data_IF_738236303313
#
_entry.id   IF_738236303313
#
_cell.length_a   1.000
_cell.length_b   1.000
_cell.length_c   1.000
_cell.angle_alpha   90.00
_cell.angle_beta   90.00
_cell.angle_gamma   90.00
#
_symmetry.space_group_name_H-M   'P 1'
#
loop_
_entity.id
_entity.type
_entity.pdbx_description
1 polymer ?
#
# COMPACT_ATOMS: atom_id res chain seq x y z
N UNK A 1 16.36 -21.56 10.93
CA UNK A 1 17.08 -20.46 11.54
C UNK A 1 18.36 -21.02 10.08
N UNK A 2 18.77 -22.64 10.83
CA UNK A 2 19.98 -23.26 10.70
C UNK A 2 19.50 -23.94 8.99
N UNK A 3 18.28 -24.48 8.85
CA UNK A 3 18.16 -24.91 7.61
C UNK A 3 18.08 -23.90 6.20
N UNK A 4 17.44 -22.60 6.43
CA UNK A 4 17.28 -21.28 5.50
C UNK A 4 18.58 -20.87 5.53
N UNK A 5 19.01 -20.97 6.25
CA UNK A 5 20.86 -20.36 5.70
C UNK A 5 21.95 -21.26 4.95
N UNK A 6 21.29 -22.56 4.94
CA UNK A 6 21.93 -23.31 3.70
C UNK A 6 21.68 -23.77 2.67
N UNK A 7 20.03 -23.28 2.31
CA UNK A 7 19.37 -22.39 1.03
C UNK A 7 19.59 -21.59 0.75
N UNK A 8 19.66 -20.59 1.68
CA UNK A 8 20.26 -19.48 0.96
C UNK A 8 21.84 -19.17 0.45
N UNK A 9 23.13 -20.08 1.05
CA UNK A 9 23.89 -20.48 0.51
C UNK A 9 24.41 -20.93 -0.79
N UNK A 10 23.25 -22.45 -0.71
CA UNK A 10 23.12 -23.37 -1.87
C UNK A 10 22.94 -22.46 -3.26
N UNK A 11 21.71 -20.90 -2.78
CA UNK A 11 21.44 -20.05 -3.85
C UNK A 11 22.50 -19.31 -4.27
N UNK A 12 23.32 -18.97 -3.16
CA UNK A 12 24.64 -17.82 -3.70
C UNK A 12 25.82 -18.88 -4.25
N UNK A 13 25.40 -19.48 -4.00
CA UNK A 13 27.01 -20.53 -4.61
C UNK A 13 26.40 -21.32 -6.34
N UNK A 14 25.36 -21.19 -6.27
CA UNK A 14 24.12 -21.61 -7.75
C UNK A 14 24.35 -20.21 -8.33
N UNK A 15 24.46 -18.94 -8.03
CA UNK A 15 24.64 -18.13 -8.71
C UNK A 15 25.84 -17.33 -8.89
N UNK A 16 26.59 -17.91 -8.11
CA UNK A 16 28.40 -17.57 -8.45
C UNK A 16 28.36 -18.71 -9.87
N UNK A 17 28.29 -19.75 -9.93
CA UNK A 17 28.32 -20.75 -10.52
C UNK A 17 27.99 -20.30 -12.06
N UNK A 18 26.57 -19.97 -12.04
CA UNK A 18 25.95 -19.12 -13.33
C UNK A 18 27.10 -18.17 -13.65
N UNK A 19 27.19 -17.02 -13.02
CA UNK A 19 27.96 -15.52 -13.21
C UNK A 19 29.67 -16.30 -13.56
N UNK A 20 29.77 -17.10 -13.51
CA UNK A 20 31.07 -17.73 -13.56
C UNK A 20 30.88 -18.66 -15.23
N UNK A 21 29.82 -19.19 -15.75
CA UNK A 21 29.77 -19.95 -16.56
C UNK A 21 29.33 -18.43 -17.63
N UNK A 22 28.84 -17.75 -17.54
CA UNK A 22 29.03 -16.77 -18.73
C UNK A 22 29.80 -16.15 -19.00
N UNK A 23 31.20 -15.40 -17.62
CA UNK A 23 32.35 -14.98 -17.86
C UNK A 23 33.16 -15.75 -18.39
N UNK A 24 32.74 -16.91 -18.71
CA UNK A 24 34.21 -18.13 -19.20
C UNK A 24 33.85 -18.00 -20.96
N UNK A 25 32.82 -17.29 -21.23
CA UNK A 25 32.34 -17.30 -23.18
C UNK A 25 32.33 -18.43 -23.95
N UNK A 26 31.72 -19.54 -22.16
CA UNK A 26 31.76 -21.28 -22.95
C UNK A 26 30.31 -21.44 -23.81
N UNK A 27 29.58 -20.51 -24.51
CA UNK A 27 28.74 -21.05 -24.91
C UNK A 27 28.36 -20.44 -26.51
N UNK A 28 29.01 -21.42 -27.05
CA UNK A 28 28.04 -21.99 -28.16
C UNK A 28 26.85 -22.75 -28.22
N UNK A 29 26.43 -22.58 -27.11
CA UNK A 29 24.92 -22.94 -27.00
C UNK A 29 24.13 -22.14 -27.56
N UNK A 30 22.86 -22.87 -28.32
CA UNK A 30 21.72 -21.79 -29.09
C UNK A 30 21.12 -21.00 -27.81
N UNK A 31 20.58 -20.00 -27.95
CA UNK A 31 19.74 -18.97 -26.99
C UNK A 31 18.60 -20.07 -25.71
N UNK A 32 18.11 -20.85 -26.82
CA UNK A 32 17.09 -22.36 -26.69
C UNK A 32 17.27 -22.48 -25.64
N UNK A 33 18.61 -23.30 -25.28
CA UNK A 33 19.50 -24.19 -24.03
C UNK A 33 19.45 -23.28 -22.59
N UNK A 34 19.63 -22.02 -22.89
CA UNK A 34 20.31 -21.17 -21.97
C UNK A 34 18.86 -20.51 -21.30
N UNK A 35 18.06 -20.41 -22.51
CA UNK A 35 16.35 -19.78 -21.69
C UNK A 35 16.05 -20.99 -21.04
N UNK A 36 16.12 -22.44 -21.16
CA UNK A 36 15.52 -23.45 -20.42
C UNK A 36 16.28 -24.08 -19.10
N UNK A 37 17.83 -23.48 -19.09
CA UNK A 37 18.56 -23.70 -18.02
C UNK A 37 18.37 -22.70 -17.14
N UNK A 38 17.57 -21.18 -17.36
CA UNK A 38 17.35 -20.36 -16.47
C UNK A 38 15.48 -20.81 -16.38
N UNK A 39 14.62 -21.05 -16.93
CA UNK A 39 13.49 -21.63 -16.51
C UNK A 39 13.61 -22.45 -15.32
N UNK A 40 14.52 -23.78 -15.75
CA UNK A 40 14.34 -24.98 -14.93
C UNK A 40 15.19 -24.33 -13.41
N UNK A 41 16.36 -23.18 -13.25
CA UNK A 41 16.68 -22.82 -12.22
C UNK A 41 16.00 -22.31 -11.01
N UNK A 42 15.16 -21.01 -11.73
CA UNK A 42 14.34 -20.53 -11.62
C UNK A 42 12.85 -21.45 -10.77
N UNK A 43 12.72 -22.38 -11.35
CA UNK A 43 11.32 -23.27 -10.89
C UNK A 43 11.70 -23.96 -9.89
N UNK A 44 13.48 -24.72 -9.93
CA UNK A 44 13.95 -25.33 -8.86
C UNK A 44 13.86 -23.93 -7.52
N UNK A 45 14.33 -23.11 -7.93
CA UNK A 45 14.56 -21.82 -6.59
C UNK A 45 12.85 -21.25 -6.01
N UNK A 46 11.90 -21.44 -7.02
CA UNK A 46 10.44 -21.16 -6.42
C UNK A 46 10.12 -22.10 -5.70
N UNK A 47 10.28 -23.34 -6.32
CA UNK A 47 9.83 -24.93 -5.56
C UNK A 47 10.87 -25.04 -4.20
N UNK A 48 11.69 -25.15 -4.17
CA UNK A 48 12.75 -24.66 -2.22
C UNK A 48 11.53 -23.57 -1.57
N UNK A 49 11.82 -22.69 -2.12
CA UNK A 49 11.22 -21.64 -2.00
C UNK A 49 10.01 -21.71 -1.09
N UNK A 50 8.95 -22.12 -1.61
CA UNK A 50 7.61 -22.70 -1.88
C UNK A 50 7.64 -24.06 -0.35
N UNK A 51 8.58 -24.89 -0.36
CA UNK A 51 8.78 -26.08 0.26
C UNK A 51 9.40 -25.79 1.93
N UNK A 52 10.34 -24.15 1.82
CA UNK A 52 10.53 -23.38 3.02
C UNK A 52 9.58 -22.80 3.95
N UNK A 53 8.90 -21.75 2.82
CA UNK A 53 7.40 -21.61 3.19
C UNK A 53 6.64 -22.34 3.96
N UNK A 54 6.03 -23.36 3.07
CA UNK A 54 5.30 -24.44 3.89
C UNK A 54 5.97 -25.02 5.30
N UNK A 55 6.97 -24.99 5.73
CA UNK A 55 7.74 -25.94 6.65
C UNK A 55 7.78 -24.51 7.38
N UNK A 56 8.27 -23.34 7.13
CA UNK A 56 7.96 -22.36 8.45
C UNK A 56 6.31 -21.93 8.85
N UNK A 57 5.41 -21.88 7.82
CA UNK A 57 4.03 -21.81 8.16
C UNK A 57 3.65 -23.17 9.19
N UNK A 58 3.96 -24.01 8.87
CA UNK A 58 3.64 -25.29 9.80
C UNK A 58 4.49 -25.63 11.01
N UNK A 59 5.72 -24.69 11.13
CA UNK A 59 5.84 -24.66 12.27
C UNK A 59 5.44 -23.10 12.88
N UNK A 60 4.53 -22.64 12.69
CA UNK A 60 4.07 -21.32 12.84
C UNK A 60 2.68 -22.18 13.44
N UNK A 61 1.98 -22.36 13.04
CA UNK A 61 0.95 -23.78 12.99
C UNK A 61 0.55 -24.60 14.32
N UNK A 62 2.13 -24.96 14.70
CA UNK A 62 1.95 -25.98 15.22
C UNK A 62 2.80 -25.79 16.95
N UNK A 63 3.30 -24.24 17.06
CA UNK A 63 3.26 -23.96 18.52
C UNK A 63 2.05 -23.50 19.12
N UNK A 64 1.87 -23.99 20.37
CA UNK A 64 0.66 -23.32 21.02
C UNK A 64 1.51 -21.93 21.60
N UNK A 65 0.41 -20.96 21.11
CA UNK A 65 0.45 -19.82 21.36
C UNK A 65 1.02 -19.44 23.02
N UNK A 66 1.86 -19.17 23.48
CA UNK A 66 2.33 -18.89 24.88
C UNK A 66 1.91 -17.07 25.26
N UNK A 67 0.89 -17.11 26.08
CA UNK A 67 0.53 -15.47 26.14
C UNK A 67 1.15 -14.46 26.93
N UNK A 68 2.85 -14.96 27.18
CA UNK A 68 3.71 -14.01 26.95
C UNK A 68 5.08 -13.92 25.58
N UNK A 69 4.14 -14.05 24.88
CA UNK A 69 4.96 -14.15 23.36
C UNK A 69 5.80 -12.89 22.90
N UNK A 70 6.48 -12.43 22.87
CA UNK A 70 6.90 -11.27 22.36
C UNK A 70 6.48 -10.66 21.35
N UNK A 71 6.05 -9.44 21.74
CA UNK A 71 5.67 -8.36 20.50
C UNK A 71 6.67 -8.38 19.39
N UNK A 72 6.35 -8.62 18.28
CA UNK A 72 7.04 -8.89 16.99
C UNK A 72 7.11 -7.42 16.41
N UNK A 73 8.31 -7.01 16.50
CA UNK A 73 8.56 -6.08 15.96
C UNK A 73 9.07 -6.13 14.12
N UNK A 74 8.45 -5.36 13.85
CA UNK A 74 8.67 -5.07 12.04
C UNK A 74 9.01 -4.26 11.23
N UNK A 75 10.16 -3.89 10.35
CA UNK A 75 10.27 -3.17 9.58
C UNK A 75 8.81 -2.96 7.86
N UNK A 76 8.06 -1.92 7.94
CA UNK A 76 7.81 -1.99 6.87
C UNK A 76 7.88 -0.57 6.05
N UNK A 77 6.93 -0.72 4.88
CA UNK A 77 6.95 0.90 4.37
C UNK A 77 5.32 1.14 4.35
N UNK A 78 4.87 2.41 4.22
CA UNK A 78 3.83 3.08 4.16
C UNK A 78 4.03 3.16 2.89
N UNK A 79 2.40 2.62 2.02
CA UNK A 79 2.48 2.44 0.81
C UNK A 79 1.27 3.45 0.57
N UNK A 80 0.61 3.64 1.31
CA UNK A 80 -1.08 4.07 1.08
C UNK A 80 -1.59 4.61 2.02
N UNK A 81 -2.51 5.51 1.78
CA UNK A 81 -3.11 5.59 2.77
C UNK A 81 -4.77 6.33 2.74
N UNK A 82 -6.18 6.13 3.26
CA UNK A 82 -7.26 6.58 3.12
C UNK A 82 -7.56 7.37 4.42
N UNK A 83 -8.83 7.78 4.31
CA UNK A 83 -9.07 8.51 6.17
C UNK A 83 -9.23 7.20 7.31
N UNK A 84 -9.51 6.05 6.78
CA UNK A 84 -9.40 5.25 7.99
C UNK A 84 -8.74 4.04 8.50
N UNK A 85 -7.37 4.08 7.65
CA UNK A 85 -6.59 2.77 7.58
C UNK A 85 -5.31 3.13 6.37
N UNK A 86 -4.42 2.68 6.65
CA UNK A 86 -3.26 2.62 6.08
C UNK A 86 -2.81 1.22 5.11
N UNK A 87 -1.76 1.51 4.08
CA UNK A 87 -1.45 -0.21 3.47
C UNK A 87 0.12 -0.53 3.94
N UNK A 88 0.76 -1.08 4.80
CA UNK A 88 1.94 -1.66 4.73
C UNK A 88 2.33 -2.60 3.64
N UNK A 89 3.93 -2.39 2.74
CA UNK A 89 4.46 -3.04 2.90
C UNK A 89 5.61 -3.91 3.65
N UNK A 90 5.10 -4.49 4.07
CA UNK A 90 6.04 -5.97 5.56
C UNK A 90 7.44 -6.54 4.95
N UNK A 91 8.52 -5.93 4.75
CA UNK A 91 9.61 -6.81 3.79
C UNK A 91 10.27 -8.05 4.93
N UNK A 92 9.79 -7.84 5.82
CA UNK A 92 10.40 -8.92 6.97
C UNK A 92 9.94 -10.25 6.66
N UNK A 93 8.47 -10.48 5.59
CA UNK A 93 8.24 -11.69 5.78
C UNK A 93 8.33 -12.67 4.11
N UNK A 94 8.36 -11.64 2.94
CA UNK A 94 8.61 -12.29 1.68
C UNK A 94 8.93 -11.94 0.37
N UNK A 95 10.53 -11.47 1.00
CA UNK A 95 11.55 -11.48 -0.40
C UNK A 95 11.21 -12.22 -1.53
N UNK A 96 11.10 -13.41 -0.70
CA UNK A 96 11.25 -15.05 -2.01
C UNK A 96 9.23 -15.01 -2.41
N UNK A 97 8.79 -14.66 -1.70
CA UNK A 97 7.45 -14.68 -2.38
C UNK A 97 7.22 -13.67 -3.44
N UNK A 98 7.69 -12.44 -2.66
CA UNK A 98 7.67 -11.44 -3.97
C UNK A 98 8.43 -12.09 -5.14
N UNK A 99 9.72 -12.05 -5.43
CA UNK A 99 10.63 -12.60 -6.28
C UNK A 99 9.90 -14.08 -6.76
N UNK A 100 8.85 -14.81 -5.84
CA UNK A 100 8.33 -16.15 -6.90
C UNK A 100 7.31 -15.19 -7.78
N UNK A 101 6.22 -14.21 -7.08
CA UNK A 101 5.17 -13.73 -8.02
C UNK A 101 6.12 -12.83 -8.69
N UNK A 102 6.57 -11.91 -8.73
CA UNK A 102 7.72 -11.21 -9.85
C UNK A 102 7.79 -12.37 -11.10
N UNK A 103 8.65 -13.58 -10.86
CA UNK A 103 9.19 -14.50 -11.93
C UNK A 103 8.07 -14.77 -12.49
N UNK A 104 7.04 -15.39 -11.77
CA UNK A 104 6.15 -15.80 -12.30
C UNK A 104 5.14 -15.20 -13.33
N UNK A 105 4.58 -13.91 -12.84
CA UNK A 105 4.24 -12.46 -13.57
C UNK A 105 4.79 -12.31 -14.78
N UNK A 106 6.21 -12.32 -14.84
CA UNK A 106 6.76 -12.07 -15.78
C UNK A 106 6.92 -13.36 -16.94
N UNK A 107 6.85 -14.17 -16.74
CA UNK A 107 7.03 -15.38 -17.75
C UNK A 107 5.48 -16.01 -18.24
N UNK A 108 4.59 -15.58 -17.67
CA UNK A 108 3.52 -16.26 -18.02
C UNK A 108 2.86 -15.44 -19.56
N UNK A 109 2.51 -16.19 -19.96
CA UNK A 109 1.14 -15.39 -20.77
C UNK A 109 0.06 -15.10 -20.41
N UNK A 110 -0.12 -13.38 -21.47
CA UNK A 110 -1.06 -12.26 -20.88
C UNK A 110 -1.87 -12.63 -22.01
N UNK A 111 -3.42 -12.98 -21.37
CA UNK A 111 -4.37 -12.92 -21.80
C UNK A 111 -5.26 -12.11 -21.08
N UNK A 112 -5.95 -10.76 -21.56
CA UNK A 112 -6.38 -9.75 -21.78
C UNK A 112 -7.47 -9.69 -20.89
N UNK A 113 -7.88 -9.31 -19.90
CA UNK A 113 -9.29 -9.54 -19.05
C UNK A 113 -10.65 -8.93 -20.33
N UNK A 114 -11.32 -9.63 -20.14
CA UNK A 114 -12.39 -9.37 -20.84
C UNK A 114 -13.48 -8.08 -20.33
N UNK A 115 -13.19 -7.29 -20.91
CA UNK A 115 -13.94 -6.00 -20.57
C UNK A 115 -15.69 -6.04 -19.94
N UNK A 116 -16.34 -6.55 -20.39
CA UNK A 116 -17.62 -6.36 -20.12
C UNK A 116 -18.42 -6.93 -18.86
N UNK A 117 -17.19 -7.41 -18.29
CA UNK A 117 -17.96 -8.03 -16.63
C UNK A 117 -16.56 -7.65 -15.90
N UNK A 118 -15.71 -6.45 -16.17
CA UNK A 118 -14.73 -6.25 -15.20
C UNK A 118 -15.71 -5.43 -13.68
N UNK A 119 -15.53 -5.49 -11.94
CA UNK A 119 -16.34 -5.52 -11.03
C UNK A 119 -15.30 -4.94 -10.05
N UNK A 120 -15.63 -3.99 -9.33
CA UNK A 120 -14.64 -4.60 -8.05
C UNK A 120 -14.28 -5.00 -6.80
N UNK A 121 -13.40 -5.18 -6.48
CA UNK A 121 -12.82 -6.40 -6.16
C UNK A 121 -12.28 -7.35 -6.57
N UNK A 122 -12.42 -7.02 -8.13
CA UNK A 122 -11.83 -8.44 -9.25
C UNK A 122 -10.45 -8.23 -9.24
N UNK A 123 -9.76 -9.49 -9.51
CA UNK A 123 -8.18 -9.49 -9.16
C UNK A 123 -8.11 -9.85 -10.51
N UNK A 124 -6.32 -9.08 -10.96
CA UNK A 124 -6.19 -8.89 -11.99
C UNK A 124 -4.75 -9.22 -12.03
N UNK A 125 -4.03 -9.07 -13.23
CA UNK A 125 -2.34 -8.63 -13.46
C UNK A 125 -2.68 -7.47 -13.86
N UNK A 126 -1.78 -6.78 -13.64
CA UNK A 126 -1.94 -5.32 -13.96
C UNK A 126 -0.28 -4.89 -14.46
N UNK A 127 -0.28 -4.11 -15.42
CA UNK A 127 0.67 -3.76 -16.71
C UNK A 127 1.31 -2.01 -16.01
N UNK A 128 2.17 -1.74 -15.29
CA UNK A 128 2.68 -0.41 -15.34
C UNK A 128 2.94 0.52 -16.39
N UNK A 129 3.01 -0.14 -17.43
CA UNK A 129 3.70 0.47 -18.35
C UNK A 129 5.65 1.07 -18.45
N UNK A 130 6.22 0.34 -17.42
CA UNK A 130 7.42 0.06 -17.15
C UNK A 130 7.92 -1.22 -17.20
N UNK A 131 7.30 -2.24 -18.03
CA UNK A 131 8.20 -3.32 -17.67
C UNK A 131 7.89 -4.42 -17.06
N UNK A 132 6.88 -3.71 -16.03
CA UNK A 132 6.73 -4.56 -14.94
C UNK A 132 5.24 -4.85 -14.50
N UNK A 133 4.72 -6.28 -14.11
CA UNK A 133 3.81 -6.70 -13.85
C UNK A 133 3.24 -7.01 -12.40
N UNK A 134 2.08 -7.14 -12.04
CA UNK A 134 2.09 -6.77 -10.56
C UNK A 134 0.51 -7.39 -10.24
N UNK A 135 -0.04 -8.03 -9.24
CA UNK A 135 -1.53 -8.62 -8.62
C UNK A 135 -1.94 -7.21 -8.17
N UNK A 136 -2.96 -7.63 -9.07
CA UNK A 136 -3.88 -6.27 -8.68
C UNK A 136 -5.47 -6.39 -8.47
N UNK A 137 -6.04 -5.78 -7.90
CA UNK A 137 -7.06 -5.38 -7.53
C UNK A 137 -8.19 -3.95 -7.57
N UNK A 138 -9.24 -4.50 -8.46
CA UNK A 138 -9.97 -3.38 -8.79
C UNK A 138 -10.62 -2.54 -7.70
N UNK A 139 -10.26 -1.14 -7.56
CA UNK A 139 -11.04 -0.72 -6.64
C UNK A 139 -11.34 0.93 -6.99
N UNK A 140 -11.42 1.33 -8.57
CA UNK A 140 -12.54 2.18 -9.00
C UNK A 140 -12.47 1.99 -10.63
N UNK A 141 -13.14 2.04 -10.88
CA UNK A 141 -14.09 2.44 -12.73
C UNK A 141 -14.68 3.43 -12.84
N UNK A 142 -14.21 4.14 -13.86
CA UNK A 142 -14.44 5.94 -13.91
C UNK A 142 -14.25 5.64 -15.26
N UNK A 143 -15.69 5.58 -16.61
CA UNK A 143 -15.15 5.39 -18.16
C UNK A 143 -14.37 4.87 -18.57
N UNK A 144 -14.24 3.31 -18.52
CA UNK A 144 -13.32 2.50 -18.83
C UNK A 144 -11.77 2.55 -18.13
N UNK A 145 -11.71 3.55 -17.17
CA UNK A 145 -10.35 4.01 -16.37
C UNK A 145 -10.46 2.98 -15.18
N UNK A 146 -9.55 2.11 -14.47
CA UNK A 146 -9.48 1.40 -13.70
C UNK A 146 -8.63 2.41 -12.74
N UNK A 147 -8.77 2.07 -11.39
CA UNK A 147 -7.87 2.59 -10.41
C UNK A 147 -7.43 1.16 -9.61
N UNK A 148 -5.86 0.47 -9.53
CA UNK A 148 -5.64 -0.70 -8.91
C UNK A 148 -5.25 -0.78 -8.15
N UNK A 149 -5.26 -1.50 -6.85
CA UNK A 149 -4.43 -2.01 -5.78
C UNK A 149 -3.35 -2.24 -6.01
N UNK A 150 -2.38 -2.82 -5.85
CA UNK A 150 -1.09 -3.44 -5.90
C UNK A 150 -1.00 -4.27 -4.87
N UNK A 151 -1.63 -5.62 -5.19
CA UNK A 151 -2.10 -6.42 -3.53
C UNK A 151 -1.01 -6.64 -3.05
N UNK A 152 0.33 -6.69 -3.48
CA UNK A 152 1.57 -7.05 -2.93
C UNK A 152 2.48 -5.96 -1.98
N UNK A 153 2.17 -4.87 -2.73
CA UNK A 153 2.95 -3.87 -2.12
C UNK A 153 1.77 -2.52 -2.11
N UNK A 154 0.77 -2.67 -1.83
CA UNK A 154 -0.06 -1.66 -1.25
C UNK A 154 -0.15 -0.35 -2.19
N UNK A 155 0.71 -0.11 -3.05
CA UNK A 155 0.48 1.24 -3.55
C UNK A 155 -0.45 1.09 -4.60
N UNK A 156 -1.43 2.41 -5.42
CA UNK A 156 -2.51 2.17 -6.08
C UNK A 156 -2.00 2.70 -7.48
N UNK A 157 -2.07 2.49 -8.93
CA UNK A 157 -1.95 2.63 -9.99
C UNK A 157 -3.28 3.11 -10.42
N UNK A 158 -3.05 4.46 -11.04
CA UNK A 158 -4.52 5.31 -11.18
C UNK A 158 -4.42 5.10 -12.87
N UNK A 159 -5.83 5.59 -13.21
CA UNK A 159 -6.30 5.81 -14.70
C UNK A 159 -5.69 4.54 -15.64
N UNK A 160 -5.54 3.83 -15.58
CA UNK A 160 -5.34 2.35 -16.13
C UNK A 160 -6.28 1.73 -17.55
N UNK A 161 -6.14 1.92 -18.43
CA UNK A 161 -6.68 1.44 -19.28
C UNK A 161 -6.77 -0.51 -19.53
N UNK A 162 -7.74 -0.79 -20.52
CA UNK A 162 -7.86 -2.18 -20.66
C UNK A 162 -6.92 -2.79 -20.67
N UNK A 163 -6.08 -2.08 -22.02
CA UNK A 163 -4.74 -3.17 -22.54
C UNK A 163 -3.53 -3.25 -21.29
N UNK A 164 -3.86 -2.29 -20.00
CA UNK A 164 -2.62 -2.56 -18.93
C UNK A 164 -3.74 -3.95 -17.94
N UNK A 165 -4.62 -4.21 -17.78
CA UNK A 165 -5.50 -5.75 -17.24
C UNK A 165 -5.23 -6.53 -18.20
N UNK A 166 -4.86 -7.75 -17.14
CA UNK A 166 -4.60 -9.25 -17.88
C UNK A 166 -5.19 -9.88 -16.74
N UNK A 167 -6.01 -11.17 -17.04
CA UNK A 167 -6.68 -12.14 -16.39
C UNK A 167 -5.61 -12.57 -15.63
N UNK A 168 -5.99 -12.90 -14.24
CA UNK A 168 -5.41 -13.58 -13.28
C UNK A 168 -5.62 -15.42 -13.65
N UNK A 169 -4.87 -15.77 -13.49
CA UNK A 169 -5.32 -17.29 -14.15
C UNK A 169 -5.04 -18.14 -12.74
N UNK A 170 -6.16 -18.87 -12.59
CA UNK A 170 -6.66 -19.70 -11.42
C UNK A 170 -5.33 -20.70 -11.10
N UNK A 171 -4.36 -20.19 -10.69
CA UNK A 171 -3.08 -21.42 -10.33
C UNK A 171 -2.67 -21.17 -9.36
N UNK A 172 -1.92 -21.45 -8.53
CA UNK A 172 -0.73 -21.40 -7.05
C UNK A 172 -0.81 -20.00 -7.20
N UNK A 173 -0.60 -18.98 -7.64
CA UNK A 173 -0.37 -17.54 -7.23
C UNK A 173 -1.81 -17.15 -6.90
N UNK A 174 -2.71 -17.45 -6.89
CA UNK A 174 -3.92 -17.02 -6.74
C UNK A 174 -4.36 -17.54 -5.04
N UNK A 175 -3.63 -18.41 -4.66
CA UNK A 175 -3.68 -18.95 -3.06
C UNK A 175 -2.68 -17.86 -2.34
N UNK A 176 -1.43 -17.17 -3.08
CA UNK A 176 -0.70 -16.72 -2.12
C UNK A 176 -1.59 -15.44 -1.57
N UNK A 177 -1.62 -15.15 -0.12
CA UNK A 177 -2.53 -14.24 0.29
C UNK A 177 -1.69 -12.72 0.28
N UNK A 178 -2.35 -11.59 -0.15
CA UNK A 178 -1.66 -10.25 -0.19
C UNK A 178 -0.72 -10.27 0.38
N UNK A 179 0.60 -9.84 0.13
CA UNK A 179 1.46 -9.14 0.69
C UNK A 179 1.66 -7.78 1.44
N UNK A 180 0.76 -7.13 0.75
CA UNK A 180 0.61 -5.40 1.49
C UNK A 180 -0.34 -5.88 2.62
N UNK A 181 -0.68 -5.34 3.84
CA UNK A 181 -1.48 -5.10 4.80
C UNK A 181 -2.15 -3.85 4.92
N UNK A 182 -3.58 -3.94 5.26
CA UNK A 182 -4.00 -2.85 5.73
C UNK A 182 -4.21 -2.83 7.21
N UNK A 183 -3.57 -1.17 7.54
CA UNK A 183 -3.52 -1.45 9.22
C UNK A 183 -4.08 -0.09 9.75
N UNK A 184 -4.83 -0.47 11.04
CA UNK A 184 -5.03 0.75 11.90
C UNK A 184 -4.36 1.07 13.45
N UNK A 185 -4.16 1.91 13.96
CA UNK A 185 -3.50 2.12 15.04
C UNK A 185 -4.02 1.72 16.16
N UNK A 186 -3.65 0.65 16.83
CA UNK A 186 -4.11 0.19 17.90
C UNK A 186 -4.19 1.30 19.28
N UNK A 187 -5.48 0.55 20.16
CA UNK A 187 -6.16 1.80 20.77
C UNK A 187 -6.09 3.40 20.47
N UNK A 188 -6.92 3.36 19.31
CA UNK A 188 -7.13 4.67 18.64
C UNK A 188 -8.25 4.18 18.45
N UNK A 189 -9.28 5.61 18.68
CA UNK A 189 -10.77 5.41 18.17
C UNK A 189 -10.86 5.94 16.59
N UNK A 190 -11.57 5.18 15.97
CA UNK A 190 -12.33 5.61 15.08
C UNK A 190 -11.83 7.43 14.47
N UNK A 191 -12.34 8.21 15.55
CA UNK A 191 -12.12 9.84 15.05
C UNK A 191 -10.96 9.74 15.14
N UNK A 192 -10.35 9.28 15.80
CA UNK A 192 -8.72 10.08 16.49
C UNK A 192 -7.85 9.24 15.66
N UNK A 193 -8.00 8.28 14.75
CA UNK A 193 -7.72 7.22 13.74
C UNK A 193 -7.92 8.34 12.53
N UNK A 194 -8.54 9.01 11.96
CA UNK A 194 -8.44 9.89 10.51
C UNK A 194 -7.39 10.81 11.26
N UNK A 195 -7.93 11.40 12.06
CA UNK A 195 -6.87 12.59 12.93
C UNK A 195 -5.33 12.31 12.46
N UNK A 196 -5.04 10.89 13.05
CA UNK A 196 -3.76 10.73 13.08
C UNK A 196 -3.28 10.24 11.62
N UNK A 197 -3.93 9.88 10.60
CA UNK A 197 -4.10 9.25 9.16
C UNK A 197 -3.41 10.85 8.92
N UNK A 198 -4.10 12.38 8.84
CA UNK A 198 -4.09 13.04 8.09
C UNK A 198 -2.81 13.93 8.67
N UNK A 199 -2.95 13.99 9.93
CA UNK A 199 -1.91 14.55 10.50
C UNK A 199 -0.75 14.07 10.54
N UNK A 200 -0.47 13.03 10.55
CA UNK A 200 1.36 12.33 10.71
C UNK A 200 1.62 11.32 9.91
N UNK A 201 0.66 10.55 9.61
CA UNK A 201 0.88 9.62 8.31
C UNK A 201 1.02 9.91 6.57
N UNK A 202 0.23 10.70 6.38
CA UNK A 202 0.36 11.15 5.24
C UNK A 202 1.61 11.74 4.96
N UNK A 203 2.19 12.38 6.46
CA UNK A 203 2.99 13.15 6.01
C UNK A 203 4.69 12.12 6.17
N UNK A 204 4.39 11.06 6.42
CA UNK A 204 5.58 10.04 6.50
C UNK A 204 6.51 9.88 4.67
N UNK A 205 7.19 10.06 4.38
CA UNK A 205 7.85 9.85 3.35
C UNK A 205 7.72 8.54 2.61
N UNK A 206 7.18 8.17 1.41
CA UNK A 206 7.06 7.06 0.78
C UNK A 206 8.27 5.91 1.11
N UNK A 207 9.68 7.08 1.42
CA UNK A 207 11.14 6.17 1.39
C UNK A 207 11.23 6.23 2.58
N UNK A 208 10.72 6.51 3.62
CA UNK A 208 10.92 6.46 5.23
C UNK A 208 10.82 5.02 5.94
N UNK A 209 11.36 4.34 6.36
CA UNK A 209 11.07 2.74 7.07
C UNK A 209 10.42 3.10 8.30
N UNK A 210 9.46 2.33 8.33
CA UNK A 210 8.85 2.88 10.21
C UNK A 210 9.05 1.11 10.87
N UNK A 211 9.32 1.26 12.34
CA UNK A 211 9.11 -0.30 12.77
C UNK A 211 7.83 -0.22 13.41
N UNK A 212 6.57 -1.16 12.75
CA UNK A 212 5.61 -1.77 13.74
C UNK A 212 5.41 -2.51 14.72
N UNK A 213 4.87 -2.35 15.76
CA UNK A 213 4.20 -4.00 16.83
C UNK A 213 3.02 -4.10 16.48
N UNK A 214 2.82 -4.92 16.04
CA UNK A 214 1.43 -5.86 15.98
C UNK A 214 0.73 -6.33 16.95
N UNK A 215 -0.39 -5.74 17.45
CA UNK A 215 -0.97 -5.83 19.33
C UNK A 215 -1.94 -6.52 19.07
N UNK A 216 -2.88 -6.60 17.48
CA UNK A 216 -4.31 -7.28 17.42
C UNK A 216 -3.93 -7.66 15.64
N UNK A 217 -5.37 -8.62 15.39
CA UNK A 217 -4.97 -8.89 13.56
C UNK A 217 -6.95 -9.18 13.84
N UNK A 218 -7.32 -8.51 12.55
CA UNK A 218 -8.72 -9.39 12.49
C UNK A 218 -8.79 -9.67 11.06
N UNK A 219 -10.12 -9.97 10.46
CA UNK A 219 -10.34 -10.68 9.12
C UNK A 219 -9.88 -9.53 7.84
N UNK A 220 -9.61 -8.09 8.25
CA UNK A 220 -9.27 -7.19 7.64
C UNK A 220 -8.32 -6.15 7.82
N UNK A 221 -7.75 -6.22 9.14
CA UNK A 221 -6.77 -5.32 9.50
C UNK A 221 -5.75 -5.92 10.55
N UNK A 222 -4.56 -5.23 10.27
CA UNK A 222 -3.56 -5.95 11.56
C UNK A 222 -4.14 -3.81 12.05
N UNK A 223 -3.69 -4.28 13.83
CA UNK A 223 -3.61 -3.42 14.48
C UNK A 223 -2.65 -3.07 15.50
N UNK A 224 -1.64 -1.71 14.73
CA UNK A 224 -0.45 -1.98 15.28
C UNK A 224 -0.02 -0.38 16.38
N UNK A 225 1.32 -0.70 16.79
CA UNK A 225 1.66 0.65 17.31
C UNK A 225 2.73 0.71 16.18
N UNK A 226 2.87 1.85 15.53
CA UNK A 226 3.96 2.21 15.10
C UNK A 226 4.72 3.33 15.61
N UNK A 227 6.09 3.10 14.92
CA UNK A 227 7.26 3.61 15.53
C UNK A 227 8.39 4.07 14.29
N UNK A 228 8.79 5.35 14.48
CA UNK A 228 9.33 6.06 13.49
C UNK A 228 10.74 6.34 14.10
N UNK A 229 11.76 6.81 12.90
CA UNK A 229 13.49 6.10 13.27
C UNK A 229 13.47 6.81 14.50
N UNK A 230 12.84 8.33 14.87
CA UNK A 230 13.34 9.11 16.24
C UNK A 230 12.58 8.08 17.23
N UNK A 231 12.41 7.23 17.42
CA UNK A 231 11.90 6.46 18.86
C UNK A 231 10.48 6.84 18.68
N UNK A 232 10.10 7.93 18.10
CA UNK A 232 8.42 8.48 18.03
C UNK A 232 7.16 7.03 17.96
N UNK A 233 6.27 6.96 19.05
CA UNK A 233 5.16 6.12 18.98
C UNK A 233 4.08 6.93 18.81
N UNK A 234 3.74 6.97 17.80
CA UNK A 234 2.41 7.62 16.76
C UNK A 234 1.31 7.44 17.89
N UNK A 235 0.85 6.43 18.13
CA UNK A 235 -0.38 6.17 18.76
C UNK A 235 -0.37 6.65 20.19
N UNK A 236 0.89 7.25 20.92
CA UNK A 236 0.25 7.88 21.86
C UNK A 236 -0.04 8.83 21.99
N UNK A 237 0.18 10.69 20.99
CA UNK A 237 -0.51 11.12 20.62
C UNK A 237 -2.68 11.10 20.63
N UNK A 238 -2.78 9.97 20.13
CA UNK A 238 -3.87 9.86 19.37
C UNK A 238 -4.88 8.96 20.39
N UNK A 239 -4.34 8.14 21.26
CA UNK A 239 -5.05 7.44 22.86
C UNK A 239 -5.93 8.14 23.42
N UNK A 240 -7.63 8.04 23.11
CA UNK A 240 -8.29 8.41 23.98
C UNK A 240 -8.06 8.52 25.60
N UNK A 241 -7.61 7.71 26.17
CA UNK A 241 -7.43 7.98 27.49
C UNK A 241 -6.51 8.95 28.00
N UNK A 242 -5.75 9.34 27.29
CA UNK A 242 -4.86 10.90 27.59
C UNK A 242 -5.05 11.54 28.09
N UNK A 243 -6.79 12.38 26.93
CA UNK A 243 -7.21 13.20 26.83
C UNK A 243 -7.79 14.12 28.45
N UNK A 244 -7.72 12.84 29.41
CA UNK A 244 -8.50 13.08 30.22
C UNK A 244 -7.28 13.94 31.63
N UNK A 245 -5.79 13.87 30.84
CA UNK A 245 -5.33 14.09 32.03
C UNK A 245 -4.32 15.54 31.44
N UNK A 246 -4.30 15.94 30.55
CA UNK A 246 -4.25 17.26 29.91
C UNK A 246 -5.61 18.63 30.11
N UNK A 247 -6.56 18.44 30.21
CA UNK A 247 -7.90 19.27 30.38
C UNK A 247 -7.81 19.52 32.23
N UNK A 248 -7.41 18.63 33.17
CA UNK A 248 -7.18 18.50 34.68
C UNK A 248 -5.87 19.60 34.97
N UNK A 249 -4.67 19.64 34.35
CA UNK A 249 -3.98 20.80 34.58
C UNK A 249 -4.00 22.08 33.87
N UNK A 250 -4.91 22.15 32.47
CA UNK A 250 -4.92 23.71 32.29
C UNK A 250 -6.01 24.18 33.37
N UNK A 251 -6.92 23.61 33.71
CA UNK A 251 -7.52 24.43 35.13
C UNK A 251 -7.05 24.86 36.36
N UNK A 252 -6.32 24.37 36.68
CA UNK A 252 -5.37 24.62 37.80
C UNK A 252 -4.47 26.07 37.69
N UNK A 253 -4.13 26.66 37.01
CA UNK A 253 -3.34 27.86 36.77
C UNK A 253 -4.07 29.49 36.77
N UNK A 254 -5.39 29.63 37.53
CA UNK A 254 -5.95 30.76 38.04
C UNK A 254 -6.59 30.92 39.19
N UNK A 255 -6.01 31.14 40.42
CA UNK A 255 -6.31 31.59 41.77
C UNK A 255 -4.67 32.08 42.01
N UNK A 256 -4.51 33.51 41.87
CA UNK A 256 -3.39 34.07 42.30
C UNK A 256 -3.34 35.51 41.90
N UNK A 257 -4.09 36.32 42.70
CA UNK A 257 -4.16 37.92 42.62
C UNK A 257 -3.20 38.83 43.03
N UNK A 258 -2.77 39.91 42.20
CA UNK A 258 -2.57 40.70 42.99
C UNK A 258 -3.29 41.93 42.35
N UNK A 259 -3.95 42.88 43.46
CA UNK A 259 -4.54 44.07 43.41
C UNK A 259 -3.75 45.37 43.32
N UNK A 260 -4.00 46.39 42.16
CA UNK A 260 -3.36 47.40 42.62
C UNK A 260 -4.69 48.27 41.62
N UNK A 261 -4.96 49.52 42.47
CA UNK A 261 -5.63 50.67 42.30
C UNK A 261 -4.33 51.83 41.45
N UNK A 262 -4.58 52.33 40.23
CA UNK A 262 -4.50 53.97 41.23
C UNK A 262 -5.63 54.78 39.44
N UNK A 263 -6.58 55.50 39.61
CA UNK A 263 -6.20 57.18 38.75
C UNK A 263 -6.42 57.28 37.06
N UNK A 264 -7.91 57.44 36.95
CA UNK A 264 -8.00 58.42 35.64
C UNK A 264 -7.73 58.85 34.96
N UNK A 265 -7.27 59.43 33.72
CA UNK A 265 -7.59 60.51 33.07
C UNK A 265 -8.92 59.96 31.60
N UNK A 266 -9.39 61.68 31.66
CA UNK A 266 -10.52 61.97 30.51
C UNK A 266 -10.51 61.48 29.08
N UNK A 267 -11.50 61.67 28.14
CA UNK A 267 -11.87 61.18 27.01
C UNK A 267 -11.45 61.63 25.77
N UNK A 268 -11.64 61.21 24.97
CA UNK A 268 -11.30 61.55 23.13
C UNK A 268 -12.40 60.42 22.16
N UNK A 269 -12.64 61.74 21.57
CA UNK A 269 -14.37 61.21 20.06
C UNK A 269 -12.70 60.57 18.89
N UNK A 270 -13.52 59.54 18.82
CA UNK A 270 -14.02 59.42 16.74
C UNK A 270 -14.76 57.94 16.62
N UNK A 271 -14.86 58.62 15.62
CA UNK A 271 -15.94 58.07 14.26
C UNK A 271 -14.85 56.94 13.98
N UNK A 272 -15.12 55.38 13.16
CA UNK A 272 -16.12 55.82 12.13
C UNK A 272 -16.25 53.86 11.41
N UNK A 273 -17.36 53.78 10.57
CA UNK A 273 -17.72 52.59 9.94
C UNK A 273 -16.51 52.06 9.38
N UNK A 274 -16.86 50.55 9.17
CA UNK A 274 -17.10 50.06 7.89
C UNK A 274 -17.21 48.44 7.97
N UNK A 275 -19.24 48.65 7.46
CA UNK A 275 -19.26 46.78 7.36
C UNK A 275 -18.61 46.22 5.50
N UNK A 276 -18.63 45.04 5.94
CA UNK A 276 -17.81 44.07 4.81
C UNK A 276 -18.78 43.21 4.28
N UNK A 277 -20.08 43.08 3.95
CA UNK A 277 -20.86 42.24 3.19
C UNK A 277 -19.76 41.36 2.02
N UNK A 278 -19.71 40.17 2.12
CA UNK A 278 -19.12 39.78 0.92
C UNK A 278 -20.16 39.21 0.27
N UNK A 279 -20.53 39.85 -1.14
CA UNK A 279 -21.15 39.76 -2.08
C UNK A 279 -20.76 38.38 -3.15
N UNK A 280 -21.51 37.20 -3.20
CA UNK A 280 -21.05 35.57 -4.00
C UNK A 280 -22.06 36.32 -5.21
N UNK A 281 -21.25 36.74 -6.04
CA UNK A 281 -22.18 36.79 -7.87
C UNK A 281 -22.01 35.30 -8.01
N UNK A 282 -23.62 35.39 -8.87
CA UNK A 282 -24.03 34.14 -9.44
C UNK A 282 -23.00 34.30 -11.05
N UNK A 283 -22.02 33.36 -11.60
CA UNK A 283 -21.84 33.56 -12.64
C UNK A 283 -22.39 32.45 -13.23
N UNK A 284 -23.28 31.89 -13.80
CA UNK A 284 -24.28 30.88 -14.57
C UNK A 284 -23.67 31.31 -16.27
N UNK A 285 -23.24 29.88 -16.83
CA UNK A 285 -22.75 29.88 -18.19
C UNK A 285 -22.89 28.46 -18.73
N UNK A 286 -24.44 28.52 -18.86
CA UNK A 286 -24.88 27.65 -19.85
C UNK A 286 -23.99 27.35 -21.40
N UNK A 287 -23.52 25.99 -21.55
CA UNK A 287 -23.38 25.99 -22.77
C UNK A 287 -23.78 24.68 -23.38
N UNK A 288 -24.39 24.52 -24.29
CA UNK A 288 -25.16 23.23 -25.00
C UNK A 288 -24.86 22.75 -26.41
N UNK A 289 -23.82 22.25 -25.94
CA UNK A 289 -22.81 21.78 -27.20
C UNK A 289 -24.21 20.39 -27.89
N UNK A 290 -24.76 21.37 -29.24
CA UNK A 290 -25.71 20.41 -30.11
C UNK A 290 -24.65 19.46 -31.05
N UNK A 291 -25.20 18.30 -31.19
CA UNK A 291 -24.32 17.27 -31.73
C UNK A 291 -24.90 16.85 -32.69
N UNK A 292 -24.44 16.97 -34.00
CA UNK A 292 -25.02 16.72 -35.42
C UNK A 292 -24.52 15.68 -35.56
N UNK A 293 -26.05 14.55 -35.70
CA UNK A 293 -25.81 13.66 -36.59
C UNK A 293 -25.91 13.27 -38.12
N UNK A 294 -24.83 13.01 -38.62
CA UNK A 294 -24.78 12.46 -39.68
C UNK A 294 -24.36 11.27 -40.15
N UNK A 295 -25.56 10.83 -40.80
CA UNK A 295 -25.69 9.21 -40.98
C UNK A 295 -24.85 9.45 -41.87
N UNK A 296 -23.68 8.51 -42.38
CA UNK A 296 -23.11 7.65 -43.45
C UNK A 296 -23.25 6.68 -43.87
N UNK A 297 -24.31 6.55 -44.56
CA UNK A 297 -24.84 4.97 -45.34
C UNK A 297 -24.04 4.45 -46.62
N UNK A 298 -23.21 3.51 -45.79
CA UNK A 298 -21.81 2.90 -46.96
C UNK A 298 -22.92 1.55 -47.29
N UNK A 299 -22.82 1.74 -49.07
CA UNK A 299 -23.41 0.54 -49.74
C UNK A 299 -22.31 -0.99 -49.21
N UNK A 300 -23.38 -2.07 -49.49
CA UNK A 300 -22.88 -3.43 -50.09
C UNK A 300 -22.80 -2.96 -51.31
N UNK A 301 -21.76 -3.69 -51.92
CA UNK A 301 -21.16 -4.17 -53.26
C UNK A 301 -20.91 -5.88 -53.18
N UNK A 302 -21.51 -6.75 -53.78
CA UNK A 302 -20.97 -7.57 -54.10
C UNK A 302 -20.13 -7.87 -55.11
N UNK A 303 -18.75 -8.57 -55.16
CA UNK A 303 -18.58 -9.72 -56.47
C UNK A 303 -17.89 -10.83 -55.91
#
# INVERSE_FOLDING_TARGET
VWEVEHICNAVKELNKTIDALYKKGHFGIKQRDEMLAYNLLHETYYNCSKAVLKQVRQKEQTQPIHPNEKTKFLTCKITNCNTNYFDLNIFAFDIVAISGIKGYLKTREKVHLALNNLSIDDLCIVFNGHHEYFRGKIVSIIENKYDIICIDYGNILQNLTADQLFELPDVEVFHIAPLARQCQLYAVDDLNQSKAIEEIIKTIPSTEYVTISIENEDDKYLFVTLIRETNAIVNKKYRSDDKNIQDKNEKKSDNGKHLTLTTDVQPGESTCHDDHTIDYGEDDLSTSTKINVETNNSKKKTN
#
